data_IF_713594290102
#
_entry.id   IF_713594290102
#
_cell.length_a   1.000
_cell.length_b   1.000
_cell.length_c   1.000
_cell.angle_alpha   90.00
_cell.angle_beta   90.00
_cell.angle_gamma   90.00
#
_symmetry.space_group_name_H-M   'P 1'
#
loop_
_entity.id
_entity.type
_entity.pdbx_description
1 polymer ?
#
# COMPACT_ATOMS: atom_id res chain seq x y z
N UNK A 1 -23.84 32.77 -1.39
CA UNK A 1 -23.53 32.20 0.28
C UNK A 1 -23.37 31.45 0.83
N UNK A 2 -22.82 30.39 -0.15
CA UNK A 2 -21.32 29.69 0.78
C UNK A 2 -21.47 29.02 2.12
N UNK A 3 -21.43 27.94 2.25
CA UNK A 3 -20.11 27.71 2.71
C UNK A 3 -20.41 26.23 3.36
N UNK A 4 -19.92 25.06 2.40
CA UNK A 4 -18.48 24.46 2.48
C UNK A 4 -18.55 23.28 3.70
N UNK A 5 -19.34 22.49 3.69
CA UNK A 5 -19.10 21.13 4.73
C UNK A 5 -18.23 20.07 3.67
N UNK A 6 -16.91 20.62 3.21
CA UNK A 6 -15.58 19.32 3.34
C UNK A 6 -15.86 18.74 4.58
N UNK A 7 -15.91 17.49 4.67
CA UNK A 7 -15.22 16.39 5.57
C UNK A 7 -14.44 15.52 4.54
N UNK A 8 -13.42 15.59 5.33
CA UNK A 8 -12.11 14.67 4.55
C UNK A 8 -10.94 14.81 4.44
N UNK A 9 -9.81 14.56 4.85
CA UNK A 9 -9.37 12.99 4.70
C UNK A 9 -8.72 12.52 6.08
N UNK A 10 -8.85 11.01 6.36
CA UNK A 10 -8.15 10.19 7.45
C UNK A 10 -6.70 10.44 6.92
N UNK A 11 -5.90 11.13 7.63
CA UNK A 11 -4.58 11.16 6.92
C UNK A 11 -4.02 9.40 7.70
N UNK A 12 -3.67 9.16 6.85
CA UNK A 12 -2.64 8.09 7.06
C UNK A 12 -1.76 8.26 8.31
N UNK A 13 -1.76 7.79 9.31
CA UNK A 13 -0.68 7.39 10.28
C UNK A 13 0.59 7.04 9.83
N UNK A 14 1.61 7.70 9.41
CA UNK A 14 2.98 7.60 9.70
C UNK A 14 3.21 7.83 10.66
N UNK A 15 3.88 6.27 11.45
CA UNK A 15 4.68 6.35 12.51
C UNK A 15 6.28 6.76 12.30
N UNK A 16 6.36 7.52 12.01
CA UNK A 16 7.92 8.65 11.78
C UNK A 16 8.17 8.48 13.63
N UNK A 17 9.31 7.67 13.67
CA UNK A 17 10.47 7.77 14.52
C UNK A 17 10.91 9.18 14.81
N UNK A 18 10.12 10.09 15.09
CA UNK A 18 10.83 11.06 15.69
C UNK A 18 11.69 10.82 16.99
N UNK A 19 12.64 11.35 16.88
CA UNK A 19 14.05 11.59 18.23
C UNK A 19 13.62 12.44 18.76
N UNK A 20 13.35 12.55 19.95
CA UNK A 20 12.39 13.85 20.73
C UNK A 20 13.50 14.74 20.49
N UNK A 21 12.81 16.15 19.89
CA UNK A 21 13.30 17.21 19.03
C UNK A 21 12.82 18.42 20.69
N UNK A 22 13.26 18.21 22.04
CA UNK A 22 13.20 18.68 22.54
C UNK A 22 14.96 19.06 23.63
N UNK A 23 15.38 19.58 23.29
CA UNK A 23 16.49 20.48 23.51
C UNK A 23 17.93 20.88 22.87
N UNK A 24 17.57 22.31 22.50
CA UNK A 24 18.06 23.03 21.88
C UNK A 24 18.28 24.37 21.45
N UNK A 25 17.21 24.80 22.52
CA UNK A 25 17.49 26.60 22.95
C UNK A 25 18.48 26.91 23.11
N UNK A 26 19.23 26.91 22.60
CA UNK A 26 21.45 27.25 22.92
C UNK A 26 21.07 28.44 21.79
N UNK A 27 21.45 29.49 22.66
CA UNK A 27 21.99 30.94 21.63
C UNK A 27 22.47 30.72 19.82
N UNK A 28 21.78 31.66 19.89
CA UNK A 28 21.94 31.97 18.34
C UNK A 28 22.91 32.49 17.40
N UNK A 29 24.39 32.72 18.15
CA UNK A 29 25.56 32.49 17.85
C UNK A 29 26.60 31.76 17.50
N UNK A 30 26.75 30.16 17.94
CA UNK A 30 27.51 29.41 17.38
C UNK A 30 26.95 28.31 16.17
N UNK A 31 26.38 28.82 14.90
CA UNK A 31 25.62 28.67 13.87
C UNK A 31 27.35 28.98 12.48
N UNK A 32 28.24 28.55 12.76
CA UNK A 32 29.50 28.48 12.23
C UNK A 32 29.54 27.51 11.56
N UNK A 33 29.17 27.58 10.32
CA UNK A 33 29.36 26.48 9.26
C UNK A 33 29.94 24.63 9.89
N UNK A 34 29.04 24.47 10.60
CA UNK A 34 28.50 22.91 10.07
C UNK A 34 28.61 22.98 8.64
N UNK A 35 29.83 22.58 7.67
CA UNK A 35 30.06 22.15 6.09
C UNK A 35 29.18 21.46 5.85
N UNK A 36 28.36 20.90 5.30
CA UNK A 36 26.99 19.55 4.88
C UNK A 36 27.79 18.49 4.66
N UNK A 37 29.33 18.27 4.49
CA UNK A 37 30.55 18.13 4.23
C UNK A 37 30.47 16.43 5.66
N UNK A 38 29.82 17.11 6.75
CA UNK A 38 30.30 16.18 7.77
C UNK A 38 29.12 15.72 8.51
N UNK A 39 27.81 15.21 7.28
CA UNK A 39 26.74 14.65 7.94
C UNK A 39 27.06 13.62 6.90
N UNK A 40 27.25 12.10 7.39
CA UNK A 40 27.72 10.85 6.89
C UNK A 40 25.75 11.17 6.36
N UNK A 41 25.33 10.42 5.19
CA UNK A 41 24.43 10.52 4.06
C UNK A 41 23.96 9.09 4.66
N UNK A 42 23.43 8.65 5.71
CA UNK A 42 23.41 7.16 6.58
C UNK A 42 22.15 6.87 5.40
N UNK A 43 21.14 7.14 4.38
CA UNK A 43 20.50 6.69 3.20
C UNK A 43 21.62 6.06 1.96
N UNK A 44 23.06 5.74 2.25
CA UNK A 44 23.56 5.16 1.35
C UNK A 44 24.44 4.44 1.63
N UNK A 45 24.05 3.60 3.12
CA UNK A 45 24.90 2.76 3.84
C UNK A 45 23.93 1.23 3.23
N UNK A 46 24.73 0.04 3.30
CA UNK A 46 23.77 -0.99 2.66
C UNK A 46 23.07 -1.73 3.94
N UNK A 47 21.95 -2.30 3.94
CA UNK A 47 21.17 -2.98 4.98
C UNK A 47 21.98 -4.13 6.15
N UNK A 48 22.83 -4.57 5.55
CA UNK A 48 23.90 -5.49 6.20
C UNK A 48 24.83 -4.65 6.96
N UNK A 49 24.79 -3.20 6.54
CA UNK A 49 26.20 -2.84 7.97
C UNK A 49 25.07 -1.55 8.85
N UNK A 50 24.23 -1.36 7.81
CA UNK A 50 23.05 -0.20 9.18
C UNK A 50 22.31 -1.40 9.67
N UNK A 51 21.47 -2.38 9.04
CA UNK A 51 20.85 -3.26 10.53
C UNK A 51 21.12 -4.56 10.32
N UNK A 52 22.35 -5.18 11.14
CA UNK A 52 22.37 -6.72 10.31
C UNK A 52 21.45 -7.61 10.87
N UNK A 53 21.18 -7.38 11.95
CA UNK A 53 19.78 -8.16 12.71
C UNK A 53 18.88 -8.23 11.81
N UNK A 54 18.21 -7.54 11.10
CA UNK A 54 17.63 -7.78 10.21
C UNK A 54 17.66 -8.27 8.71
N UNK A 55 18.79 -8.02 8.55
CA UNK A 55 19.66 -8.62 7.23
C UNK A 55 19.92 -10.40 7.50
N UNK A 56 20.13 -10.36 8.83
CA UNK A 56 20.51 -12.30 8.85
C UNK A 56 18.96 -12.69 9.18
N UNK A 57 18.08 -11.89 9.33
CA UNK A 57 16.74 -12.57 9.09
C UNK A 57 16.16 -12.76 8.06
N UNK A 58 16.32 -11.59 7.07
CA UNK A 58 16.03 -11.99 5.45
C UNK A 58 16.74 -13.27 4.71
N UNK A 59 18.33 -13.12 5.31
CA UNK A 59 18.71 -14.50 4.60
C UNK A 59 18.73 -16.32 5.17
N UNK A 60 18.04 -15.90 6.79
CA UNK A 60 17.41 -16.84 7.21
C UNK A 60 16.04 -17.29 6.66
N UNK A 61 15.37 -16.43 5.90
CA UNK A 61 13.88 -16.52 5.56
C UNK A 61 14.26 -16.99 3.81
N UNK A 62 15.27 -16.15 3.13
CA UNK A 62 15.82 -16.80 1.70
C UNK A 62 16.02 -18.35 1.60
N UNK A 63 17.10 -18.74 3.01
CA UNK A 63 17.59 -20.34 3.25
C UNK A 63 16.09 -20.95 3.34
N UNK A 64 15.19 -20.76 4.26
CA UNK A 64 13.83 -21.61 4.20
C UNK A 64 13.02 -21.69 2.69
N UNK A 65 13.04 -20.39 2.47
CA UNK A 65 12.65 -20.59 0.99
C UNK A 65 12.94 -21.59 -0.12
N UNK A 66 14.16 -21.96 0.19
CA UNK A 66 15.09 -22.19 -0.78
C UNK A 66 14.76 -23.80 -0.60
N UNK A 67 14.81 -24.20 1.06
CA UNK A 67 15.25 -25.78 1.46
C UNK A 67 13.70 -25.97 1.22
N UNK A 68 12.36 -25.38 1.32
CA UNK A 68 11.40 -25.95 1.02
C UNK A 68 10.79 -26.03 -0.14
N UNK A 69 9.19 -27.42 0.11
CA UNK A 69 8.17 -27.27 -1.01
C UNK A 69 7.04 -27.17 -0.79
N UNK A 70 7.48 -25.32 -1.00
CA UNK A 70 5.93 -25.04 -0.60
C UNK A 70 4.57 -24.71 -1.59
N UNK A 71 3.46 -25.44 -1.09
CA UNK A 71 1.99 -26.28 -1.32
C UNK A 71 1.19 -24.81 -1.44
N UNK A 72 1.43 -23.97 -0.42
CA UNK A 72 0.75 -22.54 -0.06
C UNK A 72 -0.46 -22.16 -1.71
N UNK A 73 -1.25 -23.12 -2.06
CA UNK A 73 -1.86 -22.12 -3.64
C UNK A 73 -1.37 -20.86 -4.12
N UNK A 74 -1.66 -20.15 -2.71
CA UNK A 74 -1.77 -18.53 -3.10
C UNK A 74 0.00 -18.07 -2.98
N UNK A 75 0.95 -18.30 -2.61
CA UNK A 75 2.24 -17.99 -2.18
C UNK A 75 3.04 -18.68 -3.86
N UNK A 76 3.98 -17.67 -3.88
CA UNK A 76 4.30 -17.50 -5.32
C UNK A 76 5.65 -17.09 -4.88
N UNK A 77 6.87 -17.06 -5.78
CA UNK A 77 8.01 -16.44 -6.09
C UNK A 77 8.29 -15.44 -7.41
N UNK A 78 8.70 -14.15 -6.73
CA UNK A 78 8.68 -13.09 -7.76
C UNK A 78 9.95 -13.04 -8.36
N UNK A 79 10.00 -12.37 -9.54
CA UNK A 79 11.52 -12.04 -10.18
C UNK A 79 11.98 -11.01 -9.74
N UNK A 80 13.67 -10.92 -9.84
CA UNK A 80 14.24 -10.29 -9.39
C UNK A 80 14.23 -8.76 -10.07
N UNK A 81 13.68 -9.03 -11.18
CA UNK A 81 13.25 -7.64 -12.01
C UNK A 81 12.19 -6.91 -10.83
N UNK A 82 11.09 -7.28 -10.57
CA UNK A 82 9.93 -6.66 -9.63
C UNK A 82 10.79 -6.36 -8.54
N UNK A 83 11.48 -7.18 -7.53
CA UNK A 83 11.83 -6.86 -6.32
C UNK A 83 12.74 -5.35 -6.66
N UNK A 84 13.56 -4.78 -7.92
CA UNK A 84 14.44 -4.19 -8.64
C UNK A 84 13.50 -2.89 -8.64
N UNK A 85 12.56 -3.28 -9.04
CA UNK A 85 11.08 -1.69 -9.05
C UNK A 85 10.53 -1.50 -7.94
N UNK A 86 10.71 -2.27 -6.74
CA UNK A 86 10.01 -2.23 -5.34
C UNK A 86 11.16 -1.64 -4.30
N UNK A 87 12.39 -1.57 -4.14
CA UNK A 87 13.56 -1.06 -4.06
C UNK A 87 13.91 0.21 -4.47
N UNK A 88 13.45 0.53 -5.55
CA UNK A 88 13.79 2.24 -6.31
C UNK A 88 13.38 3.27 -5.56
N UNK A 89 14.03 3.94 -6.20
CA UNK A 89 13.36 5.37 -5.70
C UNK A 89 12.71 5.93 -6.04
N UNK A 90 11.10 4.87 -7.11
CA UNK A 90 9.67 5.54 -6.73
C UNK A 90 8.92 5.53 -5.65
N UNK A 91 9.16 5.26 -4.56
CA UNK A 91 9.20 4.88 -3.29
C UNK A 91 8.92 6.68 -2.48
N UNK A 92 10.20 7.14 -3.11
CA UNK A 92 10.19 8.43 -2.39
C UNK A 92 8.97 9.76 -3.17
N UNK A 93 8.76 9.41 -4.50
CA UNK A 93 7.33 9.96 -4.80
C UNK A 93 5.71 10.28 -4.70
N UNK A 94 5.49 11.13 -3.95
CA UNK A 94 3.97 11.55 -4.05
C UNK A 94 3.06 11.95 -5.08
N UNK A 95 2.24 11.50 -5.54
CA UNK A 95 1.32 11.59 -6.79
C UNK A 95 0.01 11.01 -6.47
N UNK A 96 -0.26 11.76 -5.34
CA UNK A 96 -1.89 11.51 -5.32
C UNK A 96 -2.63 12.05 -6.74
N UNK A 97 -3.72 11.37 -7.24
CA UNK A 97 -4.60 12.05 -8.12
C UNK A 97 -4.35 10.83 -9.20
N UNK A 98 -4.97 10.84 -10.57
CA UNK A 98 -4.84 10.21 -11.79
C UNK A 98 -3.72 10.59 -12.89
N UNK A 99 -3.11 9.82 -13.65
CA UNK A 99 -2.08 10.65 -14.51
C UNK A 99 -2.82 11.76 -15.26
N UNK A 100 -1.78 12.59 -15.47
CA UNK A 100 -1.89 14.05 -16.21
C UNK A 100 -3.37 14.64 -15.12
N UNK A 101 -4.13 14.14 -14.28
CA UNK A 101 -4.82 15.47 -13.20
C UNK A 101 -4.72 14.46 -11.85
N UNK A 102 -3.08 15.19 -11.52
CA UNK A 102 -2.13 15.07 -10.30
C UNK A 102 -2.40 16.11 -9.08
N UNK A 103 -2.29 16.27 -8.20
CA UNK A 103 -2.29 17.44 -6.97
C UNK A 103 -1.32 17.78 -6.64
N UNK A 104 0.12 17.19 -7.26
CA UNK A 104 1.48 17.73 -6.64
C UNK A 104 2.42 17.90 -8.43
N UNK A 105 3.33 18.75 -8.34
CA UNK A 105 3.63 18.66 -9.71
C UNK A 105 5.03 17.34 -9.30
N UNK A 106 5.77 17.69 -10.58
CA UNK A 106 7.54 16.40 -10.60
C UNK A 106 6.68 15.36 -10.96
N UNK A 107 5.47 14.49 -11.50
CA UNK A 107 4.66 13.15 -11.54
C UNK A 107 5.06 12.71 -13.60
N UNK A 108 6.14 13.49 -14.21
CA UNK A 108 5.80 13.07 -15.35
C UNK A 108 6.44 12.19 -15.89
N UNK A 109 7.38 11.68 -14.93
CA UNK A 109 7.98 9.90 -15.10
C UNK A 109 6.94 8.72 -14.52
N UNK A 110 6.04 9.63 -13.55
CA UNK A 110 5.29 8.57 -12.96
C UNK A 110 3.95 8.06 -13.74
N UNK A 111 3.43 9.06 -14.27
CA UNK A 111 2.34 9.21 -15.14
C UNK A 111 3.32 7.99 -16.42
N UNK A 112 3.68 8.72 -16.90
CA UNK A 112 4.19 7.37 -17.96
C UNK A 112 4.28 5.78 -17.26
N UNK A 113 4.84 5.57 -16.06
CA UNK A 113 4.88 4.63 -14.86
C UNK A 113 3.69 4.15 -15.10
N UNK A 114 2.58 4.75 -14.45
CA UNK A 114 1.18 4.38 -14.43
C UNK A 114 0.26 4.35 -15.76
N UNK A 115 0.28 5.08 -16.72
CA UNK A 115 0.06 4.30 -18.14
C UNK A 115 0.66 3.17 -18.61
N UNK A 116 2.05 2.90 -18.72
CA UNK A 116 2.81 1.85 -19.11
C UNK A 116 1.68 0.48 -18.82
N UNK A 117 1.49 0.84 -17.05
CA UNK A 117 1.23 0.01 -16.29
C UNK A 117 0.01 -0.83 -16.38
N UNK A 118 -1.16 0.47 -16.81
CA UNK A 118 -2.61 0.27 -16.90
C UNK A 118 -2.50 -0.36 -18.48
N UNK A 119 -1.90 0.14 -19.80
CA UNK A 119 -1.73 -0.67 -20.93
C UNK A 119 -1.42 -2.04 -21.09
N UNK A 120 -0.25 -2.27 -20.23
CA UNK A 120 0.12 -3.62 -20.19
C UNK A 120 -0.86 -4.81 -19.20
N UNK A 121 -1.63 -4.31 -18.20
CA UNK A 121 -2.85 -4.76 -17.84
C UNK A 121 -3.85 -5.50 -18.77
N UNK A 122 -4.07 -4.24 -19.68
CA UNK A 122 -5.47 -4.45 -20.86
C UNK A 122 -4.87 -5.53 -21.76
N UNK A 123 -3.65 -5.16 -22.04
CA UNK A 123 -3.02 -6.44 -23.15
C UNK A 123 -2.59 -7.40 -22.35
N UNK A 124 -2.49 -7.51 -21.30
CA UNK A 124 -2.05 -8.83 -20.19
C UNK A 124 -3.82 -10.04 -20.27
N UNK A 125 -4.91 -9.74 -20.54
CA UNK A 125 -5.92 -9.92 -20.48
C UNK A 125 -6.75 -9.79 -21.70
N UNK A 126 -5.85 -9.56 -22.65
CA UNK A 126 -6.72 -9.07 -24.55
C UNK A 126 -7.85 -8.18 -24.48
N UNK A 127 -7.69 -7.18 -23.99
CA UNK A 127 -9.02 -6.22 -23.41
C UNK A 127 -8.99 -4.91 -24.53
N UNK A 128 -9.62 -4.88 -24.93
CA UNK A 128 -10.20 -3.71 -25.89
C UNK A 128 -10.00 -2.85 -24.88
N UNK A 129 -8.94 -1.43 -25.31
CA UNK A 129 -9.01 -0.21 -24.19
C UNK A 129 -10.50 0.60 -24.07
N UNK A 130 -11.11 0.24 -25.47
CA UNK A 130 -12.35 1.48 -25.85
C UNK A 130 -13.65 0.78 -24.75
N UNK A 131 -13.95 -0.70 -24.25
CA UNK A 131 -14.60 -0.69 -23.49
C UNK A 131 -13.97 -0.50 -22.22
N UNK A 132 -12.99 -1.29 -21.82
CA UNK A 132 -12.15 -1.91 -20.49
C UNK A 132 -11.50 -0.46 -19.86
N UNK A 133 -11.53 -0.36 -18.61
CA UNK A 133 -10.56 0.87 -18.10
C UNK A 133 -9.79 -0.62 -17.17
N UNK A 134 -9.08 0.35 -16.51
CA UNK A 134 -8.20 -0.35 -15.19
C UNK A 134 -7.36 0.56 -14.20
N UNK A 135 -7.87 0.25 -13.14
CA UNK A 135 -6.93 1.40 -12.06
C UNK A 135 -6.10 0.07 -11.57
N UNK A 136 -5.02 0.73 -11.50
CA UNK A 136 -3.67 -0.07 -10.70
C UNK A 136 -3.19 0.79 -9.62
N UNK A 137 -3.68 0.98 -8.56
CA UNK A 137 -3.49 1.89 -7.23
C UNK A 137 -4.15 0.93 -5.95
N UNK A 138 -4.57 0.28 -6.02
CA UNK A 138 -5.44 -0.82 -4.79
C UNK A 138 -4.03 -0.97 -4.04
N UNK A 139 -4.16 -1.12 -3.42
CA UNK A 139 -3.08 -1.51 -2.37
C UNK A 139 -2.49 -3.32 -2.21
N UNK A 140 -3.57 -3.71 -2.13
CA UNK A 140 -4.34 -5.24 -2.23
C UNK A 140 -5.46 -5.62 -2.49
N UNK A 141 -5.76 -6.63 -3.13
CA UNK A 141 -6.89 -7.34 -3.33
C UNK A 141 -7.79 -7.42 -2.31
N UNK A 142 -7.82 -6.99 -1.04
CA UNK A 142 -8.95 -6.71 -0.32
C UNK A 142 -9.25 -5.06 0.04
N UNK A 143 -8.27 -4.46 -0.02
CA UNK A 143 -8.82 -2.97 -0.26
C UNK A 143 -9.79 -2.80 -1.70
N UNK A 144 -9.26 -3.91 -3.08
CA UNK A 144 -9.47 -3.52 -4.09
C UNK A 144 -10.94 -3.83 -4.03
N UNK A 145 -11.78 -4.94 -3.36
CA UNK A 145 -12.65 -4.97 -3.62
C UNK A 145 -13.67 -4.18 -2.49
N UNK A 146 -13.09 -3.84 -1.72
CA UNK A 146 -13.76 -2.68 -0.63
C UNK A 146 -13.96 -1.30 -1.28
N UNK A 147 -13.10 -0.66 -2.14
CA UNK A 147 -13.61 0.59 -3.37
C UNK A 147 -14.48 -0.01 -4.02
N UNK A 148 -14.79 -1.12 -4.66
CA UNK A 148 -15.72 -1.35 -5.54
C UNK A 148 -16.76 -1.71 -5.17
N UNK A 149 -17.01 -1.91 -3.77
CA UNK A 149 -18.74 -1.77 -3.22
C UNK A 149 -18.74 -0.78 -2.84
N UNK A 150 -18.18 0.60 -2.24
CA UNK A 150 -17.89 1.87 -1.77
C UNK A 150 -18.48 2.48 -2.91
N UNK A 151 -17.87 2.39 -4.26
CA UNK A 151 -17.91 2.68 -5.61
C UNK A 151 -19.32 2.83 -6.49
N UNK A 152 -20.25 1.43 -5.89
CA UNK A 152 -21.60 0.77 -6.66
C UNK A 152 -22.32 0.98 -5.77
N UNK A 153 -22.08 0.53 -4.81
CA UNK A 153 -23.30 0.10 -3.32
C UNK A 153 -23.28 1.45 -2.27
N UNK A 154 -24.55 1.36 -1.89
CA UNK A 154 -24.79 2.60 -0.52
C UNK A 154 -24.06 1.58 0.78
N UNK A 155 -24.19 2.02 1.51
CA UNK A 155 -23.89 1.58 3.33
C UNK A 155 -25.29 0.35 3.21
N UNK A 156 -25.10 -0.62 3.59
CA UNK A 156 -26.53 -1.53 3.92
C UNK A 156 -27.08 -1.91 2.75
N UNK A 157 -26.57 -1.59 1.46
CA UNK A 157 -26.81 -2.32 0.05
C UNK A 157 -26.13 -3.77 0.16
N UNK A 158 -27.24 -4.99 -0.19
CA UNK A 158 -26.58 -6.34 -0.09
C UNK A 158 -25.65 -6.72 -1.06
N UNK A 159 -24.77 -7.45 -0.79
CA UNK A 159 -24.31 -8.26 -1.58
C UNK A 159 -24.26 -9.94 -0.94
N UNK A 160 -23.93 -10.35 -2.33
CA UNK A 160 -23.94 -12.44 -2.17
C UNK A 160 -22.72 -12.63 -2.60
N UNK A 161 -21.51 -13.39 -1.98
CA UNK A 161 -20.40 -14.16 -1.99
C UNK A 161 -20.51 -15.71 -1.67
N UNK A 162 -19.60 -16.52 -2.17
CA UNK A 162 -19.27 -17.52 -1.59
C UNK A 162 -18.77 -17.84 -0.32
N UNK A 163 -19.51 -18.77 0.12
CA UNK A 163 -19.29 -18.57 1.85
C UNK A 163 -17.61 -19.12 2.52
N UNK A 164 -17.77 -18.64 3.45
CA UNK A 164 -16.12 -18.85 3.80
C UNK A 164 -15.49 -20.11 3.80
N UNK A 165 -16.29 -20.90 4.72
CA UNK A 165 -15.94 -22.60 4.78
C UNK A 165 -16.36 -23.23 3.66
N UNK A 166 -17.33 -22.45 2.09
CA UNK A 166 -17.48 -23.25 1.32
C UNK A 166 -16.24 -22.73 0.42
N UNK A 167 -15.09 -22.25 0.73
CA UNK A 167 -14.30 -21.38 -0.50
C UNK A 167 -13.93 -20.42 -0.55
N UNK A 168 -14.94 -19.98 0.04
CA UNK A 168 -15.47 -17.74 -0.11
C UNK A 168 -13.53 -16.99 0.42
N UNK A 169 -13.65 -15.87 0.20
CA UNK A 169 -12.89 -15.69 0.66
C UNK A 169 -13.47 -13.93 1.65
N UNK A 170 -12.76 -13.88 2.61
CA UNK A 170 -13.29 -13.03 3.57
C UNK A 170 -13.88 -11.48 3.48
N UNK A 171 -13.08 -10.80 2.00
CA UNK A 171 -13.61 -9.59 1.69
C UNK A 171 -15.29 -10.32 0.59
N UNK A 172 -15.31 -11.41 0.63
CA UNK A 172 -17.05 -11.34 0.35
C UNK A 172 -18.14 -11.60 0.98
N UNK A 173 -17.96 -10.59 2.47
CA UNK A 173 -18.73 -10.80 3.36
C UNK A 173 -18.58 -11.67 4.23
N UNK A 174 -18.23 -11.70 5.71
CA UNK A 174 -18.25 -13.20 6.80
C UNK A 174 -19.14 -12.63 7.68
N UNK A 175 -20.26 -13.14 8.36
CA UNK A 175 -20.05 -13.31 9.79
C UNK A 175 -20.24 -14.42 10.42
N UNK A 176 -20.88 -14.52 11.87
CA UNK A 176 -20.48 -15.49 12.70
C UNK A 176 -21.92 -15.01 13.41
N UNK A 177 -22.80 -16.23 13.73
CA UNK A 177 -23.39 -16.24 14.31
C UNK A 177 -23.63 -16.61 16.42
N UNK A 178 -23.98 -15.77 17.09
CA UNK A 178 -23.42 -15.70 18.28
C UNK A 178 -24.95 -16.46 18.84
N UNK A 179 -25.28 -17.48 19.05
CA UNK A 179 -26.77 -17.82 20.00
C UNK A 179 -26.94 -17.63 21.25
N UNK A 180 -25.99 -16.61 21.88
CA UNK A 180 -26.10 -16.08 23.25
C UNK A 180 -26.50 -15.09 23.18
N UNK A 181 -26.61 -14.00 22.01
CA UNK A 181 -26.86 -12.61 21.29
C UNK A 181 -28.23 -12.47 20.88
N UNK A 182 -28.23 -13.78 20.12
CA UNK A 182 -29.58 -14.03 18.85
C UNK A 182 -28.75 -13.03 17.58
N UNK A 183 -27.58 -12.63 17.65
CA UNK A 183 -27.39 -11.48 16.42
C UNK A 183 -25.86 -12.17 15.75
N UNK A 184 -26.29 -11.83 14.27
CA UNK A 184 -24.98 -12.36 13.55
C UNK A 184 -24.02 -10.91 13.61
N UNK A 185 -22.75 -11.32 13.82
CA UNK A 185 -21.70 -10.07 14.12
C UNK A 185 -20.75 -10.25 12.97
N UNK A 186 -20.03 -9.26 12.07
CA UNK A 186 -19.96 -8.95 11.03
C UNK A 186 -18.46 -9.19 11.47
N UNK A 187 -17.46 -10.03 10.92
CA UNK A 187 -16.26 -10.40 11.12
C UNK A 187 -15.16 -9.36 10.11
N UNK A 188 -15.83 -9.06 8.71
CA UNK A 188 -15.14 -8.81 7.54
C UNK A 188 -15.49 -7.28 7.39
N UNK A 189 -14.63 -6.47 7.11
CA UNK A 189 -14.66 -4.84 6.62
C UNK A 189 -15.41 -4.67 5.38
N UNK A 190 -15.83 -5.73 4.79
CA UNK A 190 -17.06 -5.70 4.11
C UNK A 190 -18.54 -5.70 4.46
N UNK A 191 -18.31 -6.26 5.47
CA UNK A 191 -19.61 -6.61 6.23
C UNK A 191 -20.67 -5.63 6.47
N UNK A 192 -20.09 -4.36 5.94
CA UNK A 192 -20.99 -2.90 6.29
C UNK A 192 -22.51 -3.25 4.84
N UNK A 193 -21.81 -3.58 3.84
CA UNK A 193 -22.57 -4.27 3.05
C UNK A 193 -23.61 -5.87 3.13
#
# INVERSE_FOLDING_TARGET
TDQNLMQFPFASVIVLVLTPFSQALATRQELRMATFKDQEFRGLVPLKDHDPEMYDLIEQEKSRQWRSLELIASENFTSKAVMDCLGSALTNKYSEGIPHARYYGGNEIIDQIEELCQTRALKAYGLDPEKWGVNVQPYSGSPANFAVYTALLRPHDRIMGLDLPSGGHLTHGFYTYSKKEGTRKAVSATSVY
#
